data_IF_836307901715
#
_entry.id   IF_836307901715
#
_cell.length_a   1.000
_cell.length_b   1.000
_cell.length_c   1.000
_cell.angle_alpha   90.00
_cell.angle_beta   90.00
_cell.angle_gamma   90.00
#
_symmetry.space_group_name_H-M   'P 1'
#
loop_
_entity.id
_entity.type
_entity.pdbx_description
1 polymer ?
#
# COMPACT_ATOMS: atom_id res chain seq x y z
N UNK A 1 -36.36 88.20 12.50
CA UNK A 1 -36.86 88.18 11.24
C UNK A 1 -36.07 87.86 9.78
N UNK A 2 -35.85 86.77 9.14
CA UNK A 2 -34.98 86.21 8.46
C UNK A 2 -35.47 84.79 7.86
N UNK A 3 -36.08 84.19 7.33
CA UNK A 3 -36.08 82.72 6.77
C UNK A 3 -35.21 81.86 6.41
N UNK A 4 -34.76 81.03 6.65
CA UNK A 4 -33.59 80.37 5.99
C UNK A 4 -34.19 79.06 5.29
N UNK A 5 -34.39 79.15 4.09
CA UNK A 5 -34.67 78.07 2.89
C UNK A 5 -33.64 76.85 3.07
N UNK A 6 -34.02 75.66 3.66
CA UNK A 6 -33.64 74.75 3.25
C UNK A 6 -33.68 73.74 2.18
N UNK A 7 -32.74 74.10 1.42
CA UNK A 7 -32.31 73.07 -0.20
C UNK A 7 -32.15 71.99 0.04
N UNK A 8 -33.39 70.81 -0.51
CA UNK A 8 -33.15 69.42 -0.03
C UNK A 8 -32.74 68.96 -1.64
N UNK A 9 -31.33 68.79 -1.16
CA UNK A 9 -30.97 67.51 -2.74
C UNK A 9 -31.26 66.32 -2.62
N UNK A 10 -31.69 66.05 -3.70
CA UNK A 10 -32.10 64.53 -4.21
C UNK A 10 -31.40 63.82 -4.67
N UNK A 11 -30.37 62.87 -4.24
CA UNK A 11 -29.57 61.94 -4.60
C UNK A 11 -30.09 60.79 -5.44
N UNK A 12 -30.61 60.90 -6.70
CA UNK A 12 -30.72 59.53 -7.55
C UNK A 12 -29.45 58.43 -7.72
N UNK A 13 -29.83 58.17 -6.86
CA UNK A 13 -29.00 56.44 -7.25
C UNK A 13 -29.82 55.82 -8.08
N UNK A 14 -28.30 55.81 -9.52
CA UNK A 14 -28.79 54.51 -10.37
C UNK A 14 -28.39 53.55 -10.40
N UNK A 15 -28.90 52.87 -10.40
CA UNK A 15 -28.55 51.18 -9.89
C UNK A 15 -28.21 50.66 -11.17
N UNK A 16 -26.88 50.50 -11.30
CA UNK A 16 -26.74 49.41 -12.57
C UNK A 16 -26.36 48.04 -12.09
N UNK A 17 -27.60 47.47 -13.40
CA UNK A 17 -27.21 46.36 -13.17
C UNK A 17 -25.84 45.29 -13.14
N UNK A 18 -25.77 44.91 -12.15
CA UNK A 18 -24.70 43.61 -11.87
C UNK A 18 -24.94 42.49 -12.97
N UNK A 19 -24.41 42.46 -14.11
CA UNK A 19 -24.79 41.20 -14.70
C UNK A 19 -23.53 39.93 -14.11
N UNK A 20 -24.29 39.44 -13.05
CA UNK A 20 -24.12 37.77 -12.84
C UNK A 20 -24.01 37.10 -13.68
N UNK A 21 -22.17 37.00 -14.27
CA UNK A 21 -22.06 35.52 -15.18
C UNK A 21 -21.96 34.56 -14.40
N UNK A 22 -23.11 33.79 -14.66
CA UNK A 22 -23.39 32.63 -14.08
C UNK A 22 -21.90 31.98 -14.75
N UNK A 23 -21.45 31.41 -13.93
CA UNK A 23 -20.42 30.18 -14.19
C UNK A 23 -21.04 28.84 -14.62
N UNK A 24 -21.60 28.37 -15.80
CA UNK A 24 -21.74 27.54 -16.67
C UNK A 24 -20.62 26.52 -15.36
N UNK A 25 -21.33 25.35 -14.85
CA UNK A 25 -20.74 24.27 -14.55
C UNK A 25 -20.07 24.18 -15.87
N UNK A 26 -18.91 23.63 -15.90
CA UNK A 26 -18.12 22.88 -16.80
C UNK A 26 -18.95 21.35 -17.10
N UNK A 27 -19.37 21.16 -18.45
CA UNK A 27 -19.90 20.12 -18.24
C UNK A 27 -18.84 18.56 -18.18
N UNK A 28 -19.01 18.05 -17.25
CA UNK A 28 -18.65 16.90 -16.66
C UNK A 28 -18.52 15.86 -18.09
N UNK A 29 -17.52 15.94 -18.81
CA UNK A 29 -16.84 15.02 -19.73
C UNK A 29 -17.56 13.48 -19.09
N UNK A 30 -18.56 12.92 -19.91
CA UNK A 30 -19.32 11.41 -19.50
C UNK A 30 -17.94 10.81 -19.33
N UNK A 31 -17.74 10.37 -18.42
CA UNK A 31 -16.78 9.02 -17.85
C UNK A 31 -17.30 8.03 -18.57
N UNK A 32 -15.60 7.74 -19.49
CA UNK A 32 -16.13 6.44 -20.27
C UNK A 32 -16.72 5.23 -19.10
N UNK A 33 -17.46 4.83 -19.71
CA UNK A 33 -18.32 3.37 -18.69
C UNK A 33 -16.90 2.56 -18.35
N UNK A 34 -17.04 2.63 -17.00
CA UNK A 34 -16.51 1.87 -15.61
C UNK A 34 -16.62 0.48 -16.31
N UNK A 35 -15.58 0.03 -17.46
CA UNK A 35 -14.84 -1.46 -17.99
C UNK A 35 -14.72 -2.44 -16.65
N UNK A 36 -15.16 -2.09 -15.57
CA UNK A 36 -15.36 -2.86 -13.98
C UNK A 36 -13.49 -3.41 -14.42
N UNK A 37 -13.35 -2.76 -12.97
CA UNK A 37 -11.51 -2.77 -13.70
C UNK A 37 -10.95 -4.71 -13.34
N UNK A 38 -10.43 -4.92 -14.00
CA UNK A 38 -9.58 -5.78 -14.64
C UNK A 38 -10.04 -7.36 -13.47
N UNK A 39 -9.73 -6.66 -11.80
CA UNK A 39 -9.55 -7.28 -10.98
C UNK A 39 -10.88 -7.76 -10.17
N UNK A 40 -12.19 -7.35 -10.55
CA UNK A 40 -13.74 -7.92 -10.84
C UNK A 40 -14.42 -8.92 -11.70
N UNK A 41 -13.07 -9.30 -12.84
CA UNK A 41 -13.59 -10.45 -13.45
C UNK A 41 -13.12 -11.68 -13.07
N UNK A 42 -13.54 -12.76 -13.36
CA UNK A 42 -13.61 -13.96 -12.85
C UNK A 42 -12.65 -14.04 -13.85
N UNK A 43 -11.81 -15.15 -13.54
CA UNK A 43 -10.27 -14.86 -14.53
C UNK A 43 -10.63 -16.13 -15.19
N UNK A 44 -10.06 -16.44 -16.37
CA UNK A 44 -10.01 -18.05 -16.73
C UNK A 44 -8.90 -18.56 -16.41
N UNK A 45 -8.86 -19.13 -15.37
CA UNK A 45 -8.22 -20.03 -14.20
C UNK A 45 -6.72 -20.55 -14.77
N UNK A 46 -7.07 -21.28 -16.22
CA UNK A 46 -6.26 -22.08 -16.87
C UNK A 46 -5.41 -21.29 -17.54
N UNK A 47 -5.44 -19.77 -17.54
CA UNK A 47 -4.41 -18.93 -18.19
C UNK A 47 -3.82 -18.09 -16.92
N UNK A 48 -4.55 -18.22 -15.68
CA UNK A 48 -3.46 -16.96 -14.87
C UNK A 48 -2.99 -17.88 -14.19
N UNK A 49 -2.88 -19.66 -14.06
CA UNK A 49 -2.02 -20.45 -13.91
C UNK A 49 -0.85 -20.58 -14.66
N UNK A 50 -0.74 -20.51 -15.75
CA UNK A 50 0.19 -20.21 -17.04
C UNK A 50 0.84 -18.70 -16.81
N UNK A 51 0.01 -17.71 -16.38
CA UNK A 51 0.90 -16.72 -16.34
C UNK A 51 1.77 -16.47 -14.82
N UNK A 52 0.88 -17.43 -13.89
CA UNK A 52 1.87 -17.98 -12.83
C UNK A 52 2.82 -18.71 -12.97
N UNK A 53 3.07 -19.21 -14.03
CA UNK A 53 4.11 -20.13 -13.90
C UNK A 53 5.07 -20.01 -14.75
N UNK A 54 5.13 -18.62 -15.75
CA UNK A 54 5.57 -17.63 -16.28
C UNK A 54 5.89 -16.90 -15.12
N UNK A 55 5.75 -16.12 -14.46
CA UNK A 55 6.40 -15.10 -13.32
C UNK A 55 7.41 -16.00 -12.95
N UNK A 56 6.63 -17.12 -12.68
CA UNK A 56 8.11 -17.93 -11.64
C UNK A 56 9.40 -18.52 -11.99
N UNK A 57 8.76 -18.16 -13.59
CA UNK A 57 10.36 -19.01 -14.49
C UNK A 57 11.28 -17.13 -14.58
N UNK A 58 10.51 -16.01 -14.61
CA UNK A 58 10.90 -14.58 -14.24
C UNK A 58 11.77 -14.65 -13.19
N UNK A 59 11.07 -14.78 -12.42
CA UNK A 59 12.04 -14.78 -10.77
C UNK A 59 13.05 -15.21 -10.50
N UNK A 60 13.05 -16.82 -10.87
CA UNK A 60 14.08 -17.86 -10.70
C UNK A 60 15.20 -17.44 -12.12
N UNK A 61 14.99 -16.67 -12.92
CA UNK A 61 15.95 -16.17 -14.07
C UNK A 61 16.35 -15.13 -13.47
N UNK A 62 15.95 -13.85 -12.53
CA UNK A 62 16.04 -12.95 -12.19
C UNK A 62 17.02 -13.07 -10.83
N UNK A 63 16.75 -14.01 -9.89
CA UNK A 63 17.66 -15.03 -9.27
C UNK A 63 18.95 -15.33 -9.16
N UNK A 64 19.39 -15.97 -11.03
CA UNK A 64 19.97 -16.60 -10.60
C UNK A 64 21.54 -15.99 -10.81
N UNK A 65 22.45 -16.27 -9.77
CA UNK A 65 23.72 -15.95 -9.34
C UNK A 65 23.70 -14.80 -8.64
N UNK A 66 22.42 -14.61 -8.19
CA UNK A 66 22.46 -13.08 -7.22
C UNK A 66 22.05 -13.35 -6.00
N UNK A 67 21.36 -14.18 -6.12
CA UNK A 67 20.18 -14.44 -4.32
C UNK A 67 19.82 -16.19 -4.10
N UNK A 68 19.60 -16.32 -3.59
CA UNK A 68 18.54 -18.08 -3.47
C UNK A 68 17.17 -17.30 -3.64
N UNK A 69 16.97 -18.13 -4.30
CA UNK A 69 15.04 -18.02 -4.18
C UNK A 69 14.39 -19.84 -3.66
N UNK A 70 13.50 -19.00 -2.87
CA UNK A 70 12.50 -20.80 -2.79
C UNK A 70 11.00 -20.51 -2.99
N UNK A 71 9.96 -20.95 -3.26
CA UNK A 71 8.75 -20.66 -2.89
C UNK A 71 7.98 -21.97 -1.93
N UNK A 72 7.83 -21.31 -1.09
CA UNK A 72 7.35 -22.13 0.04
C UNK A 72 6.10 -22.11 0.11
N UNK A 73 5.33 -22.62 1.28
CA UNK A 73 3.77 -22.56 1.36
C UNK A 73 3.73 -22.88 3.14
N UNK A 74 2.45 -21.93 3.58
CA UNK A 74 2.62 -22.31 5.01
C UNK A 74 1.00 -21.68 5.15
N UNK A 75 1.05 -22.51 6.60
CA UNK A 75 -0.79 -22.45 7.09
C UNK A 75 -1.24 -21.20 7.86
N UNK A 76 -1.88 -20.58 7.28
CA UNK A 76 -2.42 -18.45 7.34
C UNK A 76 -2.62 -19.14 9.24
N UNK A 77 -2.58 -18.12 9.69
CA UNK A 77 -3.13 -17.85 11.27
C UNK A 77 -4.46 -18.19 11.39
N UNK A 78 -5.24 -17.91 10.74
CA UNK A 78 -6.77 -17.85 10.45
C UNK A 78 -7.12 -19.17 10.14
N UNK A 79 -5.89 -20.34 9.95
CA UNK A 79 -6.51 -21.47 10.22
C UNK A 79 -7.09 -22.16 9.00
N UNK A 80 -7.12 -21.72 7.75
CA UNK A 80 -8.30 -22.29 7.21
C UNK A 80 -7.42 -22.61 5.79
N UNK A 81 -6.54 -21.58 5.50
CA UNK A 81 -5.46 -21.51 3.97
C UNK A 81 -4.36 -21.58 3.81
N UNK A 82 -4.00 -22.79 2.78
CA UNK A 82 -2.52 -22.80 2.80
C UNK A 82 -1.82 -21.65 2.15
N UNK A 83 -1.33 -20.58 2.22
CA UNK A 83 -0.48 -19.44 1.47
C UNK A 83 1.15 -19.98 1.46
N UNK A 84 0.55 -19.40 -0.27
CA UNK A 84 2.08 -19.65 -0.99
C UNK A 84 3.16 -18.34 -0.57
N UNK A 85 4.26 -18.43 -0.74
CA UNK A 85 4.92 -17.25 -0.78
C UNK A 85 6.35 -17.45 -1.59
N UNK A 86 7.44 -16.16 -1.64
CA UNK A 86 8.30 -16.16 -2.36
C UNK A 86 9.50 -15.65 -1.33
N UNK A 87 10.70 -16.51 -1.04
CA UNK A 87 11.48 -16.07 -0.14
C UNK A 87 12.72 -15.72 -1.08
N UNK A 88 13.78 -15.06 -1.01
CA UNK A 88 14.07 -14.23 -0.86
C UNK A 88 15.75 -13.94 -0.50
N UNK A 89 17.34 -14.92 -0.35
CA UNK A 89 18.11 -14.58 0.61
C UNK A 89 19.26 -14.47 -0.30
N UNK A 90 20.15 -13.59 0.57
CA UNK A 90 21.59 -13.44 -0.15
C UNK A 90 21.86 -14.83 0.09
N UNK A 91 22.96 -14.72 -0.96
CA UNK A 91 24.11 -15.84 -1.83
C UNK A 91 24.80 -16.73 -0.74
N UNK A 92 25.32 -15.72 -0.09
CA UNK A 92 25.94 -15.82 1.02
C UNK A 92 25.92 -15.29 2.74
N UNK A 93 25.06 -16.39 3.52
CA UNK A 93 24.14 -15.80 4.57
C UNK A 93 25.46 -15.69 5.49
N UNK A 94 24.74 -14.61 6.48
CA UNK A 94 25.69 -14.35 7.82
C UNK A 94 25.41 -15.24 8.80
N UNK A 95 25.95 -15.68 10.48
CA UNK A 95 25.49 -16.42 10.87
C UNK A 95 23.99 -16.01 11.52
N UNK A 96 23.76 -16.96 12.71
CA UNK A 96 22.62 -16.79 13.11
C UNK A 96 21.99 -15.32 13.74
N UNK A 97 20.67 -14.77 13.50
CA UNK A 97 20.21 -13.66 13.63
C UNK A 97 21.41 -12.20 12.52
N UNK A 98 22.17 -12.92 11.74
CA UNK A 98 23.08 -12.08 10.98
C UNK A 98 22.20 -11.01 10.01
N UNK A 99 20.44 -11.02 9.64
CA UNK A 99 20.10 -10.36 8.73
C UNK A 99 18.40 -9.92 9.12
N UNK A 100 18.44 -8.41 8.98
CA UNK A 100 17.32 -8.19 9.07
C UNK A 100 16.63 -8.70 7.78
N UNK A 101 14.98 -8.55 8.00
CA UNK A 101 13.97 -8.95 7.22
C UNK A 101 12.96 -8.08 6.59
N UNK A 102 12.53 -8.76 5.97
CA UNK A 102 11.03 -7.24 4.79
C UNK A 102 9.92 -8.35 4.41
N UNK A 103 9.00 -8.35 4.89
CA UNK A 103 7.86 -8.76 4.53
C UNK A 103 7.33 -7.67 4.01
N UNK A 104 7.14 -8.34 2.40
CA UNK A 104 7.01 -7.95 1.15
C UNK A 104 5.65 -8.07 0.39
N UNK A 105 4.77 -6.93 0.59
CA UNK A 105 3.05 -7.06 0.31
C UNK A 105 2.97 -6.63 -1.23
N UNK A 106 2.15 -7.71 -1.35
CA UNK A 106 2.31 -6.73 -3.36
C UNK A 106 1.00 -6.09 -3.26
N UNK A 107 0.79 -5.29 -4.62
CA UNK A 107 -0.42 -4.52 -4.55
C UNK A 107 -1.64 -5.33 -5.36
N UNK A 108 -2.66 -5.07 -5.46
CA UNK A 108 -3.88 -5.40 -5.64
C UNK A 108 -4.72 -6.65 -4.55
N UNK A 109 -6.12 -6.09 -4.95
CA UNK A 109 -7.10 -7.75 -4.21
C UNK A 109 -7.01 -8.94 -4.93
N UNK A 110 -6.24 -9.10 -6.35
CA UNK A 110 -6.19 -10.16 -7.17
C UNK A 110 -4.82 -10.34 -7.61
N UNK A 111 -3.71 -9.61 -7.32
CA UNK A 111 -2.51 -9.57 -7.65
C UNK A 111 -1.54 -11.25 -7.87
N UNK A 112 -0.73 -10.61 -7.51
CA UNK A 112 0.65 -11.49 -7.14
C UNK A 112 2.02 -10.52 -7.23
N UNK A 113 3.27 -11.33 -6.66
CA UNK A 113 4.50 -11.15 -6.85
C UNK A 113 4.71 -10.75 -8.24
N UNK A 114 4.46 -9.21 -8.53
CA UNK A 114 4.40 -9.10 -9.69
C UNK A 114 6.32 -8.96 -10.12
N UNK A 115 6.84 -9.20 -11.44
CA UNK A 115 8.13 -8.83 -11.98
C UNK A 115 8.74 -7.68 -11.79
N UNK A 116 7.78 -6.81 -11.80
CA UNK A 116 8.28 -4.99 -11.53
C UNK A 116 9.22 -4.95 -10.51
N UNK A 117 8.78 -5.77 -9.36
CA UNK A 117 9.54 -5.75 -8.33
C UNK A 117 10.90 -6.19 -7.99
N UNK A 118 11.13 -6.85 -9.41
CA UNK A 118 12.45 -6.99 -9.24
C UNK A 118 13.38 -6.62 -8.96
N UNK A 119 13.87 -5.14 -9.53
CA UNK A 119 14.68 -4.55 -9.24
C UNK A 119 14.91 -4.05 -8.12
N UNK A 120 14.06 -4.16 -7.10
CA UNK A 120 13.85 -3.45 -5.62
C UNK A 120 13.73 -4.47 -4.61
N UNK A 121 13.55 -5.84 -5.14
CA UNK A 121 13.94 -7.09 -4.16
C UNK A 121 15.28 -7.38 -4.24
N UNK A 122 15.93 -7.43 -5.53
CA UNK A 122 17.63 -7.38 -5.65
C UNK A 122 18.21 -6.75 -4.76
N UNK A 123 17.80 -5.13 -4.81
CA UNK A 123 18.51 -4.37 -4.04
C UNK A 123 18.31 -4.49 -2.41
N UNK A 124 17.16 -4.77 -2.23
CA UNK A 124 16.79 -5.73 -0.89
C UNK A 124 18.29 -6.39 -0.18
N UNK A 125 17.97 -7.64 -1.20
CA UNK A 125 18.79 -8.64 -1.38
C UNK A 125 20.25 -7.97 -1.10
N UNK A 126 20.84 -7.02 -2.14
CA UNK A 126 22.50 -6.32 -2.31
C UNK A 126 22.29 -5.54 -0.68
N UNK A 127 21.33 -4.85 0.05
CA UNK A 127 22.00 -4.48 1.27
C UNK A 127 22.01 -5.66 2.33
N UNK A 128 21.52 -6.25 2.16
CA UNK A 128 21.65 -8.12 2.84
C UNK A 128 20.16 -8.23 4.07
N UNK A 129 19.34 -7.47 3.69
CA UNK A 129 17.80 -8.48 3.55
C UNK A 129 17.70 -9.87 3.23
N UNK A 130 16.60 -10.52 4.04
CA UNK A 130 15.98 -12.05 3.89
C UNK A 130 14.21 -11.00 3.27
N UNK A 131 13.80 -11.33 2.06
CA UNK A 131 12.76 -10.98 1.87
C UNK A 131 11.79 -12.13 1.86
N UNK A 132 10.52 -12.21 2.66
CA UNK A 132 9.65 -13.16 1.98
C UNK A 132 8.30 -12.34 1.71
N UNK A 133 7.61 -12.78 0.65
CA UNK A 133 6.48 -12.30 -0.21
C UNK A 133 5.50 -13.51 -0.03
N UNK A 134 4.82 -12.96 0.49
CA UNK A 134 3.16 -13.51 0.64
C UNK A 134 2.30 -13.52 -0.59
N UNK A 135 1.97 -14.35 -1.01
CA UNK A 135 0.74 -14.55 -2.05
C UNK A 135 -0.91 -14.67 -1.38
N UNK A 136 -1.21 -13.23 -0.75
CA UNK A 136 -2.23 -13.71 0.10
C UNK A 136 -3.53 -13.60 -0.72
N UNK A 137 -4.43 -14.38 0.38
CA UNK A 137 -5.50 -15.02 -0.17
C UNK A 137 -6.35 -13.95 -1.20
N UNK A 138 -7.10 -14.16 -2.32
CA UNK A 138 -7.16 -13.59 -3.45
C UNK A 138 -6.49 -13.38 -4.55
N UNK A 139 -5.37 -13.45 -4.24
CA UNK A 139 -4.15 -14.06 -5.56
C UNK A 139 -4.44 -14.58 -6.20
N UNK A 140 -4.25 -14.46 -7.77
CA UNK A 140 -4.19 -15.11 -8.67
C UNK A 140 -3.21 -16.15 -8.86
N UNK A 141 -3.58 -17.17 -10.14
CA UNK A 141 -2.47 -18.43 -9.95
C UNK A 141 -2.54 -19.12 -9.31
N UNK A 142 -3.29 -19.45 -8.52
CA UNK A 142 -3.92 -20.44 -7.43
C UNK A 142 -4.87 -21.27 -7.32
N UNK A 143 -6.12 -21.16 -8.36
CA UNK A 143 -6.87 -21.32 -8.46
C UNK A 143 -8.34 -20.93 -7.89
N UNK A 144 -9.05 -21.32 -8.21
CA UNK A 144 -11.01 -20.52 -7.78
C UNK A 144 -11.01 -20.53 -6.57
N UNK A 145 -10.84 -21.43 -5.26
CA UNK A 145 -11.19 -21.28 -4.25
C UNK A 145 -9.68 -20.25 -3.33
N UNK A 146 -9.01 -20.24 -3.77
CA UNK A 146 -8.05 -19.52 -3.68
C UNK A 146 -7.95 -17.79 -4.00
N UNK A 147 -9.12 -17.48 -5.03
CA UNK A 147 -9.25 -16.36 -5.64
C UNK A 147 -10.32 -15.55 -4.92
N UNK A 148 -11.26 -16.92 -4.44
CA UNK A 148 -12.61 -16.60 -3.83
C UNK A 148 -12.49 -16.34 -2.20
N UNK A 149 -11.12 -16.74 -1.81
CA UNK A 149 -11.07 -16.72 -0.50
C UNK A 149 -10.88 -15.15 0.24
N UNK A 150 -10.69 -13.96 -0.55
CA UNK A 150 -10.39 -12.60 -0.45
C UNK A 150 -11.67 -11.84 0.88
N UNK A 151 -10.69 -11.87 1.62
CA UNK A 151 -11.72 -10.85 3.02
C UNK A 151 -11.10 -9.14 3.12
N UNK A 152 -11.08 -8.70 1.92
CA UNK A 152 -10.55 -7.06 2.08
C UNK A 152 -10.09 -6.55 2.67
N UNK A 153 -9.32 -6.43 3.80
CA UNK A 153 -8.73 -6.06 4.94
C UNK A 153 -9.33 -6.86 6.23
N UNK A 154 -9.66 -8.35 5.83
CA UNK A 154 -9.54 -9.50 6.91
C UNK A 154 -8.73 -10.14 7.25
N UNK A 155 -8.95 -11.45 6.36
CA UNK A 155 -7.77 -12.50 6.81
C UNK A 155 -6.90 -12.43 6.29
N UNK A 156 -6.51 -11.57 4.86
CA UNK A 156 -5.06 -11.61 4.29
C UNK A 156 -4.42 -10.77 4.62
N UNK A 157 -4.64 -9.75 6.31
CA UNK A 157 -3.74 -9.23 7.02
C UNK A 157 -3.20 -10.67 7.78
N UNK A 158 -3.37 -11.54 8.09
CA UNK A 158 -3.53 -13.03 9.27
C UNK A 158 -2.03 -13.94 8.24
N UNK A 159 -2.73 -13.94 6.59
CA UNK A 159 -1.95 -14.06 5.72
C UNK A 159 -0.57 -14.04 6.13
N UNK A 160 -0.33 -12.03 5.79
CA UNK A 160 0.46 -12.01 6.06
C UNK A 160 1.67 -11.65 7.26
N UNK A 161 0.83 -11.35 8.71
CA UNK A 161 1.47 -11.63 9.67
C UNK A 161 1.60 -12.60 9.72
N UNK A 162 1.25 -13.76 9.26
CA UNK A 162 1.71 -15.46 9.78
C UNK A 162 3.14 -15.58 8.76
N UNK A 163 3.53 -14.97 7.97
CA UNK A 163 4.92 -14.58 7.28
C UNK A 163 5.89 -14.43 8.43
N UNK A 164 5.51 -13.52 9.13
CA UNK A 164 6.58 -12.91 10.22
C UNK A 164 6.91 -14.65 11.08
N UNK A 165 5.91 -15.54 11.57
CA UNK A 165 6.37 -16.66 12.24
C UNK A 165 6.90 -17.94 11.20
N UNK A 166 6.61 -17.79 10.39
CA UNK A 166 7.43 -18.67 9.06
C UNK A 166 9.25 -17.72 9.08
N UNK A 167 9.32 -16.74 8.98
CA UNK A 167 10.49 -15.90 9.22
C UNK A 167 11.11 -16.63 10.80
N UNK A 168 10.42 -16.26 11.68
CA UNK A 168 11.13 -16.88 13.10
C UNK A 168 11.36 -18.23 13.43
N UNK A 169 10.93 -18.89 12.97
CA UNK A 169 10.68 -20.64 13.11
C UNK A 169 11.09 -21.27 11.95
N UNK A 170 11.61 -21.32 10.81
CA UNK A 170 12.61 -21.69 9.89
C UNK A 170 13.60 -20.87 9.09
N UNK A 171 13.88 -19.78 9.39
CA UNK A 171 14.92 -18.99 9.01
C UNK A 171 15.83 -18.01 9.96
N UNK A 172 16.65 -19.49 10.88
CA UNK A 172 17.56 -19.10 12.13
C UNK A 172 18.54 -17.51 11.92
N UNK A 173 18.90 -17.40 10.79
CA UNK A 173 20.01 -16.42 10.37
C UNK A 173 19.03 -14.87 10.40
N UNK A 174 17.74 -15.16 10.16
CA UNK A 174 16.90 -14.01 10.68
C UNK A 174 16.91 -13.50 12.05
N UNK A 175 17.04 -11.81 12.40
CA UNK A 175 16.75 -11.76 13.94
C UNK A 175 15.43 -11.30 13.61
N UNK A 176 14.70 -11.48 14.41
CA UNK A 176 12.92 -11.42 14.83
C UNK A 176 12.91 -10.33 15.37
N UNK A 177 13.46 -9.28 15.96
CA UNK A 177 13.93 -8.01 16.12
C UNK A 177 14.04 -7.28 15.34
N UNK A 178 14.58 -7.34 14.04
CA UNK A 178 14.95 -6.66 13.16
C UNK A 178 13.69 -7.41 11.35
N UNK A 179 12.63 -7.49 11.37
CA UNK A 179 11.86 -7.44 10.53
C UNK A 179 10.34 -6.25 10.61
N UNK A 180 11.01 -5.90 9.07
CA UNK A 180 9.87 -4.97 8.59
C UNK A 180 8.76 -5.35 7.75
N UNK A 181 8.09 -4.43 7.44
CA UNK A 181 6.96 -4.61 6.85
C UNK A 181 7.21 -3.73 5.67
N UNK A 182 6.57 -3.93 3.94
CA UNK A 182 6.61 -2.72 2.66
C UNK A 182 5.58 -3.54 2.31
N UNK A 183 4.48 -2.37 1.76
CA UNK A 183 3.38 -2.65 0.77
C UNK A 183 2.98 -1.31 0.01
N UNK A 184 2.05 -1.84 -1.55
CA UNK A 184 1.69 -1.02 -2.74
C UNK A 184 0.28 -1.11 -2.37
N UNK A 185 -0.42 0.32 -2.18
CA UNK A 185 -2.33 0.13 -3.19
C UNK A 185 -2.78 -0.99 -1.57
N UNK A 186 -3.02 -1.70 -2.42
CA UNK A 186 -3.82 -2.80 -0.84
C UNK A 186 -3.15 -3.81 -0.31
N UNK A 187 -2.07 -3.76 -1.06
CA UNK A 187 -1.02 -4.30 -0.26
C UNK A 187 -0.37 -2.94 1.27
N UNK A 188 -0.06 -1.88 0.60
CA UNK A 188 -0.28 -1.08 1.52
C UNK A 188 -1.19 -1.10 2.61
N UNK A 189 -2.37 -0.70 2.30
CA UNK A 189 -3.50 -1.31 3.07
C UNK A 189 -3.56 -2.62 4.33
N UNK A 190 -2.93 -3.75 3.75
CA UNK A 190 -2.66 -4.97 4.43
C UNK A 190 -1.36 -4.67 5.69
N UNK A 191 -0.25 -3.54 5.20
CA UNK A 191 0.86 -2.98 5.86
C UNK A 191 0.43 -1.78 7.20
N UNK A 192 -0.46 -1.13 7.06
CA UNK A 192 -0.82 -0.44 8.02
C UNK A 192 -1.83 -1.16 8.83
N UNK A 193 -2.84 -2.03 8.54
CA UNK A 193 -3.58 -3.07 9.37
C UNK A 193 -2.90 -4.23 10.03
N UNK A 194 -2.12 -4.63 9.57
CA UNK A 194 -0.84 -5.23 10.28
C UNK A 194 -0.06 -4.54 11.12
N UNK A 195 0.21 -3.49 11.22
CA UNK A 195 1.18 -2.63 12.03
C UNK A 195 0.33 -2.36 13.05
N UNK A 196 -1.18 -2.18 12.89
CA UNK A 196 -2.10 -1.28 14.17
C UNK A 196 -2.83 -2.37 14.61
N UNK A 197 -2.77 -3.54 14.74
CA UNK A 197 -3.47 -4.59 14.97
C UNK A 197 -2.22 -4.99 15.54
N UNK A 198 -1.54 -5.88 15.14
CA UNK A 198 -0.30 -6.23 15.79
C UNK A 198 0.90 -5.31 16.08
N UNK A 199 1.15 -5.03 17.34
CA UNK A 199 1.61 -3.34 17.33
C UNK A 199 3.42 -3.63 17.76
N UNK A 200 3.83 -4.96 18.06
CA UNK A 200 4.98 -5.30 18.55
C UNK A 200 5.50 -6.30 17.35
N UNK A 201 4.73 -6.89 16.57
CA UNK A 201 5.34 -7.37 15.74
C UNK A 201 6.41 -7.43 14.40
N UNK A 202 6.12 -6.07 14.20
CA UNK A 202 6.86 -5.18 13.00
C UNK A 202 7.98 -4.57 13.64
N UNK A 203 9.01 -4.40 13.63
CA UNK A 203 10.08 -2.83 13.42
C UNK A 203 9.83 -1.38 13.13
N UNK A 204 9.53 -1.94 11.80
CA UNK A 204 9.01 -0.75 10.92
C UNK A 204 8.16 -0.77 10.27
N UNK A 205 7.29 -0.07 9.17
CA UNK A 205 7.01 0.19 8.13
C UNK A 205 6.85 0.55 6.82
N UNK A 206 6.55 0.64 5.87
CA UNK A 206 6.36 1.43 4.69
C UNK A 206 4.96 1.07 3.50
N UNK A 207 4.31 2.01 3.66
CA UNK A 207 2.94 1.86 3.14
C UNK A 207 3.15 2.80 1.92
N UNK A 208 2.67 2.40 0.46
CA UNK A 208 2.91 3.36 -0.44
C UNK A 208 1.67 3.55 -1.13
N UNK A 209 0.96 4.55 -1.62
CA UNK A 209 0.17 4.73 -2.12
C UNK A 209 -1.58 3.53 -1.67
N UNK A 210 -1.07 3.81 -0.40
CA UNK A 210 -1.99 2.65 0.09
C UNK A 210 -3.71 3.11 0.20
N UNK A 211 -4.58 1.58 0.23
CA UNK A 211 -5.86 2.30 0.25
C UNK A 211 -6.04 2.62 1.80
N UNK A 212 -7.07 3.55 2.54
CA UNK A 212 -6.55 4.22 3.80
C UNK A 212 -8.01 4.29 4.49
N UNK A 213 -8.91 4.48 3.27
CA UNK A 213 -10.37 4.78 4.14
C UNK A 213 -11.42 4.31 3.47
N UNK A 214 -12.19 3.14 3.08
CA UNK A 214 -12.97 2.35 2.20
C UNK A 214 -14.75 3.52 2.50
N UNK A 215 -14.72 3.71 3.36
CA UNK A 215 -15.61 4.81 3.20
C UNK A 215 -16.41 5.51 2.13
N UNK A 216 -14.67 6.42 2.00
CA UNK A 216 -14.05 7.19 0.87
C UNK A 216 -14.30 6.49 -0.67
N UNK A 217 -13.65 5.56 -0.50
CA UNK A 217 -13.22 4.65 -1.73
C UNK A 217 -14.36 4.13 -2.13
N UNK A 218 -14.99 3.70 -1.38
CA UNK A 218 -16.82 3.39 -1.87
C UNK A 218 -17.53 4.66 -2.34
N UNK A 219 -17.66 5.57 -2.23
CA UNK A 219 -18.26 6.60 -2.09
C UNK A 219 -17.57 7.31 -3.97
N UNK A 220 -16.09 7.28 -3.89
CA UNK A 220 -15.61 7.75 -4.32
C UNK A 220 -16.09 6.48 -6.28
N UNK A 221 -15.98 5.46 -6.12
CA UNK A 221 -15.84 4.46 -6.61
C UNK A 221 -17.09 4.23 -7.68
N UNK A 222 -18.26 4.55 -7.18
CA UNK A 222 -19.30 5.16 -8.06
C UNK A 222 -20.71 3.82 -7.48
N UNK A 223 -21.73 3.33 -7.93
CA UNK A 223 -22.47 2.61 -7.61
C UNK A 223 -21.77 0.96 -8.06
N UNK A 224 -21.55 1.00 -9.10
CA UNK A 224 -21.09 -0.20 -9.30
C UNK A 224 -20.12 -1.04 -8.38
N UNK A 225 -19.09 -0.35 -8.06
CA UNK A 225 -18.21 -1.23 -6.86
C UNK A 225 -19.07 -1.12 -5.23
N UNK A 226 -19.95 0.04 -5.23
CA UNK A 226 -21.35 -0.28 -3.82
C UNK A 226 -22.21 -1.50 -4.17
N UNK A 227 -22.28 -2.00 -5.49
CA UNK A 227 -22.98 -3.34 -5.54
C UNK A 227 -21.68 -4.35 -5.25
N UNK A 228 -20.40 -4.46 -5.46
CA UNK A 228 -19.55 -5.24 -5.53
C UNK A 228 -19.11 -5.48 -4.00
N UNK A 229 -19.19 -4.53 -3.32
CA UNK A 229 -19.17 -4.51 -1.89
C UNK A 229 -20.31 -5.25 -1.01
N UNK A 230 -22.06 -5.33 -1.72
CA UNK A 230 -22.68 -6.09 -1.06
C UNK A 230 -22.75 -7.22 -1.28
N UNK A 231 -21.48 -8.00 -2.65
CA UNK A 231 -21.74 -9.39 -2.65
C UNK A 231 -21.00 -10.36 -1.52
N UNK A 232 -21.47 -11.11 -1.25
CA UNK A 232 -21.88 -12.32 0.11
C UNK A 232 -20.33 -13.00 -0.08
N UNK A 233 -19.68 -12.82 -1.25
CA UNK A 233 -18.34 -13.41 -1.84
C UNK A 233 -17.48 -12.76 -1.18
N UNK A 234 -17.64 -11.34 -1.05
CA UNK A 234 -16.75 -10.20 -1.22
C UNK A 234 -16.91 -9.92 0.36
N UNK A 235 -16.39 -9.41 1.29
CA UNK A 235 -15.42 -8.26 1.73
C UNK A 235 -16.14 -7.37 2.66
N UNK A 236 -17.45 -7.28 2.81
CA UNK A 236 -18.18 -6.18 4.08
C UNK A 236 -18.80 -6.63 4.40
N UNK A 237 -19.87 -7.64 3.21
CA UNK A 237 -21.34 -7.88 3.53
C UNK A 237 -22.23 -7.46 4.14
N UNK A 238 -22.25 -6.30 3.05
CA UNK A 238 -22.90 -4.89 3.18
C UNK A 238 -22.77 -3.30 2.78
N UNK A 239 -23.21 -2.72 2.85
CA UNK A 239 -23.13 -1.31 2.81
C UNK A 239 -22.79 -0.63 3.69
N UNK A 240 -21.83 0.60 3.99
CA UNK A 240 -21.61 1.26 4.74
C UNK A 240 -22.36 1.53 6.00
N UNK A 241 -23.59 2.05 5.85
CA UNK A 241 -25.02 1.96 6.59
C UNK A 241 -25.49 0.55 7.52
N UNK A 242 -24.68 -0.37 7.10
CA UNK A 242 -25.24 -1.45 7.84
C UNK A 242 -24.02 -2.67 8.11
N UNK A 243 -22.89 -1.72 7.98
CA UNK A 243 -21.99 -2.40 8.48
C UNK A 243 -20.73 -1.76 8.77
N UNK A 244 -20.88 -0.48 9.30
CA UNK A 244 -20.14 0.37 9.74
C UNK A 244 -19.17 0.32 10.49
N UNK A 245 -18.80 -0.53 11.68
CA UNK A 245 -17.77 -1.20 12.02
C UNK A 245 -16.61 -1.89 11.65
N UNK A 246 -17.17 -2.73 10.75
CA UNK A 246 -16.69 -3.46 9.44
C UNK A 246 -15.14 -2.95 8.72
N UNK A 247 -16.49 -1.65 8.16
CA UNK A 247 -15.47 -0.38 7.34
C UNK A 247 -15.15 0.05 8.12
N UNK A 248 -15.03 0.68 9.36
CA UNK A 248 -14.07 1.68 9.95
C UNK A 248 -12.97 0.79 10.84
N UNK A 249 -12.93 -0.83 10.89
CA UNK A 249 -11.73 -1.60 11.23
C UNK A 249 -10.60 -1.99 10.35
N UNK A 250 -11.49 -1.68 9.06
CA UNK A 250 -10.65 -2.07 8.00
C UNK A 250 -9.81 -1.20 7.15
N UNK A 251 -10.50 0.35 7.63
CA UNK A 251 -9.86 1.37 7.10
C UNK A 251 -8.77 1.92 7.83
N UNK A 252 -7.27 2.06 7.40
CA UNK A 252 -6.22 2.41 7.98
C UNK A 252 -6.43 3.59 9.04
N UNK A 253 -7.22 4.38 8.31
CA UNK A 253 -6.98 6.25 9.02
C UNK A 253 -8.11 6.12 10.23
N UNK A 254 -8.60 5.13 10.72
CA UNK A 254 -9.53 4.94 11.82
C UNK A 254 -8.60 4.04 13.16
N UNK A 255 -7.29 3.73 12.25
CA UNK A 255 -6.28 2.66 13.44
C UNK A 255 -4.81 3.83 13.34
N UNK A 256 -5.18 5.00 13.21
CA UNK A 256 -3.74 5.74 13.77
C UNK A 256 -3.56 5.85 15.27
N UNK A 257 -4.55 6.09 15.61
CA UNK A 257 -4.25 6.11 17.32
C UNK A 257 -3.31 4.64 17.84
N UNK A 258 -3.69 3.47 17.05
CA UNK A 258 -2.77 1.86 17.37
C UNK A 258 -1.83 1.99 16.82
N UNK A 259 -0.91 3.34 16.13
CA UNK A 259 0.28 3.29 15.60
C UNK A 259 1.72 3.45 16.89
N UNK A 260 2.52 2.10 16.43
CA UNK A 260 3.34 1.79 17.66
C UNK A 260 4.95 1.99 17.33
N UNK A 261 5.03 2.13 15.89
CA UNK A 261 5.83 1.16 15.46
C UNK A 261 6.29 2.49 14.39
N UNK A 262 8.04 3.33 13.95
CA UNK A 262 7.94 3.84 12.39
C UNK A 262 7.38 3.32 11.62
N UNK A 263 7.14 4.25 10.79
CA UNK A 263 6.25 4.65 9.70
C UNK A 263 6.35 5.50 8.51
N UNK A 264 6.65 5.26 7.46
CA UNK A 264 7.08 5.76 6.50
C UNK A 264 5.54 5.63 5.23
N UNK A 265 5.01 6.71 4.83
CA UNK A 265 3.92 6.66 3.97
C UNK A 265 4.02 7.73 2.74
N UNK A 266 4.29 7.03 1.59
CA UNK A 266 4.08 7.87 0.40
C UNK A 266 3.10 7.83 -0.62
N UNK A 267 2.41 9.08 -0.93
CA UNK A 267 1.11 9.24 -1.90
C UNK A 267 1.23 10.00 -2.86
N UNK A 268 0.30 9.79 -4.31
CA UNK A 268 0.52 10.93 -5.02
C UNK A 268 -0.63 11.39 -5.24
N UNK A 269 -0.72 12.62 -5.68
CA UNK A 269 -2.08 13.82 -5.88
C UNK A 269 -2.39 13.22 -7.33
N UNK A 270 -2.04 13.07 -8.63
CA UNK A 270 -2.09 12.56 -9.53
C UNK A 270 -3.00 10.58 -9.74
N UNK A 271 -3.23 10.35 -8.93
CA UNK A 271 -3.48 9.30 -8.20
C UNK A 271 -4.52 8.40 -8.90
N UNK A 272 -4.72 7.44 -9.64
CA UNK A 272 -6.25 7.15 -10.11
C UNK A 272 -6.87 6.46 -8.92
N UNK A 273 -6.16 5.23 -8.76
CA UNK A 273 -6.52 4.23 -8.76
C UNK A 273 -7.17 4.41 -7.11
N UNK A 274 -6.08 5.15 -6.17
CA UNK A 274 -6.64 5.28 -4.94
C UNK A 274 -7.02 7.10 -4.54
N UNK A 275 -8.13 7.50 -4.54
CA UNK A 275 -8.12 8.88 -4.22
C UNK A 275 -7.45 9.55 -3.72
N UNK A 276 -7.21 10.44 -3.80
CA UNK A 276 -5.56 11.49 -3.18
C UNK A 276 -6.33 12.00 -2.01
N UNK A 277 -7.88 12.38 -2.08
CA UNK A 277 -8.38 12.95 -0.46
C UNK A 277 -8.77 11.63 0.67
N UNK A 278 -8.90 10.23 0.43
CA UNK A 278 -8.58 9.28 1.48
C UNK A 278 -6.90 9.37 1.92
N UNK A 279 -5.98 9.75 0.88
CA UNK A 279 -4.81 9.40 1.77
C UNK A 279 -4.18 11.05 2.17
N UNK A 280 -4.94 11.95 1.75
CA UNK A 280 -4.36 12.88 2.52
C UNK A 280 -5.51 13.41 3.97
N UNK A 281 -6.29 12.57 3.99
CA UNK A 281 -6.86 12.25 5.34
C UNK A 281 -6.21 11.42 6.61
N UNK A 282 -5.35 10.45 6.19
CA UNK A 282 -4.28 9.59 6.75
C UNK A 282 -3.15 10.58 6.90
N UNK A 283 -2.71 11.16 6.03
CA UNK A 283 -1.54 11.82 5.99
C UNK A 283 -1.67 12.96 7.67
N UNK A 284 -2.82 13.78 6.80
CA UNK A 284 -3.12 14.84 8.08
C UNK A 284 -3.36 14.02 9.91
N UNK A 285 -4.07 12.87 9.62
CA UNK A 285 -3.95 12.01 10.93
C UNK A 285 -2.70 11.78 11.00
N UNK A 286 -2.12 11.31 10.73
CA UNK A 286 -0.46 10.95 10.83
C UNK A 286 0.71 12.11 11.63
N UNK A 287 0.41 13.23 10.75
CA UNK A 287 1.03 14.17 11.40
C UNK A 287 0.44 14.88 12.29
N UNK A 288 -1.06 15.21 12.58
CA UNK A 288 -1.55 15.28 14.08
C UNK A 288 -1.33 14.99 15.02
N UNK A 289 -0.95 13.20 15.07
CA UNK A 289 -1.44 12.56 16.25
C UNK A 289 -0.38 11.54 16.49
N UNK A 290 0.71 11.43 15.66
CA UNK A 290 2.23 10.73 15.13
C UNK A 290 3.00 10.97 15.00
N UNK A 291 3.30 12.33 15.14
CA UNK A 291 4.43 13.34 14.55
C UNK A 291 5.89 12.97 14.72
N UNK A 292 5.87 11.94 15.62
CA UNK A 292 7.70 11.21 15.95
C UNK A 292 7.71 9.38 15.33
N UNK A 293 6.45 9.35 14.90
CA UNK A 293 6.37 7.93 14.60
C UNK A 293 6.03 7.89 13.07
N UNK A 294 5.79 8.88 12.64
CA UNK A 294 5.30 8.97 10.73
C UNK A 294 6.58 9.88 10.30
N UNK A 295 6.62 9.39 9.04
CA UNK A 295 7.27 10.10 7.94
C UNK A 295 6.19 9.78 7.13
N UNK A 296 5.94 11.02 6.31
CA UNK A 296 4.82 11.42 5.03
C UNK A 296 5.44 11.78 4.01
N UNK A 297 5.32 11.45 2.58
CA UNK A 297 5.86 12.23 1.52
C UNK A 297 4.34 12.38 0.34
N UNK A 298 4.25 13.49 0.16
CA UNK A 298 3.01 13.61 -0.55
C UNK A 298 3.73 14.25 -2.24
N UNK A 299 3.59 13.27 -3.38
CA UNK A 299 4.46 13.90 -4.56
C UNK A 299 3.03 14.47 -5.24
N UNK A 300 3.31 15.65 -6.11
CA UNK A 300 2.33 16.12 -6.85
C UNK A 300 2.01 15.88 -7.67
N UNK A 301 2.92 15.61 -8.90
CA UNK A 301 2.41 14.98 -10.39
C UNK A 301 3.51 14.49 -10.70
N UNK A 302 3.90 13.07 -10.29
CA UNK A 302 5.06 11.73 -10.46
C UNK A 302 4.40 11.43 -11.95
N UNK A 303 5.38 11.15 -12.94
CA UNK A 303 5.15 10.14 -14.03
C UNK A 303 4.58 8.95 -13.76
N UNK A 304 3.37 8.27 -14.42
CA UNK A 304 2.75 6.95 -13.81
C UNK A 304 1.87 7.15 -12.50
N UNK A 305 1.48 8.34 -11.90
CA UNK A 305 0.48 8.67 -10.81
C UNK A 305 0.58 7.35 -9.48
N UNK A 306 -0.70 6.27 -9.72
CA UNK A 306 -0.33 5.62 -8.19
C UNK A 306 1.12 4.50 -8.62
N UNK A 307 1.49 3.98 -9.79
CA UNK A 307 2.63 3.37 -10.08
C UNK A 307 3.65 4.38 -10.20
N UNK A 308 4.24 5.57 -9.98
CA UNK A 308 4.80 6.16 -9.72
C UNK A 308 6.54 5.61 -9.64
N UNK A 309 6.44 4.62 -8.82
CA UNK A 309 8.25 4.50 -7.63
C UNK A 309 8.35 2.79 -7.80
N UNK A 310 7.37 2.20 -8.86
CA UNK A 310 7.35 0.99 -9.24
C UNK A 310 7.65 0.82 -11.01
N UNK A 311 7.44 1.47 -11.73
CA UNK A 311 7.26 1.83 -13.27
C UNK A 311 8.96 1.08 -13.87
N UNK A 312 8.99 0.13 -14.72
CA UNK A 312 10.36 -0.51 -14.93
C UNK A 312 9.81 -0.76 -16.34
N UNK A 313 11.28 -0.65 -17.58
CA UNK A 313 11.05 -0.96 -18.41
C UNK A 313 11.05 -3.11 -18.67
N UNK A 314 9.68 -3.08 -18.98
CA UNK A 314 9.22 -4.56 -18.99
C UNK A 314 10.29 -5.89 -19.98
N UNK A 315 11.39 -5.16 -20.46
CA UNK A 315 12.16 -6.10 -21.13
C UNK A 315 13.49 -6.49 -20.28
N UNK A 316 13.58 -5.43 -19.38
CA UNK A 316 14.73 -5.15 -18.83
C UNK A 316 15.06 -5.07 -17.35
N UNK A 317 13.73 -5.10 -16.95
CA UNK A 317 12.94 -5.00 -15.68
C UNK A 317 14.38 -3.81 -14.86
N UNK A 318 14.71 -2.93 -15.61
CA UNK A 318 15.10 -1.72 -15.09
C UNK A 318 14.22 -0.98 -14.71
N UNK A 319 14.67 -0.46 -13.44
CA UNK A 319 13.48 1.18 -12.92
C UNK A 319 13.53 2.25 -13.91
N UNK A 320 12.76 2.91 -14.73
CA UNK A 320 12.26 4.31 -15.43
C UNK A 320 13.25 5.03 -14.82
N UNK A 321 13.73 4.90 -13.63
CA UNK A 321 14.71 6.31 -12.61
C UNK A 321 14.27 7.89 -12.76
N UNK A 322 12.83 7.78 -12.71
CA UNK A 322 12.24 9.24 -12.99
C UNK A 322 12.36 9.78 -11.26
N UNK A 323 12.54 11.21 -11.43
CA UNK A 323 13.07 11.95 -10.13
C UNK A 323 12.57 11.58 -8.86
N UNK A 324 10.98 11.49 -8.98
CA UNK A 324 9.90 11.10 -8.06
C UNK A 324 10.14 9.57 -7.57
N UNK A 325 10.59 8.52 -8.59
CA UNK A 325 11.38 7.49 -8.77
C UNK A 325 12.32 7.16 -7.64
N UNK A 326 13.38 7.98 -8.23
CA UNK A 326 14.65 7.44 -7.34
C UNK A 326 14.17 8.46 -5.87
N UNK A 327 13.52 9.79 -5.65
CA UNK A 327 13.60 10.03 -4.23
C UNK A 327 12.88 9.40 -3.83
N UNK A 328 11.47 9.02 -4.20
CA UNK A 328 10.99 7.68 -3.13
C UNK A 328 11.63 6.17 -2.73
N UNK A 329 12.39 5.74 -3.90
CA UNK A 329 13.08 5.02 -3.25
C UNK A 329 14.65 4.98 -2.21
N UNK A 330 15.34 6.26 -2.36
CA UNK A 330 16.08 6.41 -1.56
C UNK A 330 15.75 6.90 -0.11
N UNK A 331 14.41 7.27 -0.15
CA UNK A 331 13.49 7.79 1.56
C UNK A 331 13.33 6.49 2.07
N UNK A 332 12.64 5.29 1.23
CA UNK A 332 12.50 3.64 1.71
C UNK A 332 13.59 3.59 1.92
N UNK A 333 14.72 3.45 1.13
CA UNK A 333 15.82 2.98 2.27
C UNK A 333 16.61 3.05 2.78
N UNK A 334 16.97 4.54 3.01
CA UNK A 334 17.18 5.27 4.07
C UNK A 334 16.73 5.00 5.17
N UNK A 335 15.24 5.29 5.20
CA UNK A 335 14.28 4.60 6.37
C UNK A 335 14.28 3.25 7.08
N UNK A 336 14.41 2.66 5.79
CA UNK A 336 14.55 1.22 6.42
C UNK A 336 15.64 0.73 7.02
N UNK A 337 17.05 0.87 6.24
CA UNK A 337 18.23 0.57 6.92
C UNK A 337 18.60 1.03 8.21
N UNK A 338 18.01 2.70 8.28
CA UNK A 338 17.98 3.12 9.53
C UNK A 338 17.58 2.83 11.03
N UNK A 339 16.04 2.24 10.42
CA UNK A 339 15.17 1.22 11.19
C UNK A 339 15.55 -0.33 11.75
N UNK A 340 16.06 -0.59 10.48
CA UNK A 340 16.29 -2.68 10.53
C UNK A 340 17.74 -2.84 10.67
N UNK A 341 18.78 -1.94 10.58
CA UNK A 341 19.82 -2.23 10.44
C UNK A 341 20.52 -3.56 9.67
N UNK A 342 20.25 -3.13 8.09
CA UNK A 342 20.32 -4.44 7.71
C UNK A 342 21.98 -5.12 7.60
N UNK A 343 23.09 -3.99 7.64
CA UNK A 343 24.49 -4.11 7.49
C UNK A 343 25.14 -4.76 9.01
N UNK A 344 24.38 -4.95 9.92
CA UNK A 344 24.59 -5.39 11.43
C UNK A 344 24.62 -7.24 11.02
N UNK A 345 25.86 -7.33 11.10
CA UNK A 345 26.51 -9.00 11.16
C UNK A 345 25.99 -9.55 12.46
N UNK A 346 25.63 -9.39 12.91
CA UNK A 346 25.43 -10.68 14.11
C UNK A 346 26.36 -10.24 15.38
N UNK A 347 27.80 -10.02 14.96
CA UNK A 347 29.36 -10.11 15.50
C UNK A 347 29.13 -8.61 16.33
N UNK A 348 29.00 -7.67 16.35
CA UNK A 348 29.29 -6.39 16.84
C UNK A 348 27.97 -5.83 17.99
N UNK A 349 28.87 -5.70 19.02
CA UNK A 349 27.39 -5.22 20.75
C UNK A 349 26.80 -4.41 20.39
N UNK A 350 25.51 -4.19 19.99
CA UNK A 350 24.41 -3.29 19.62
C UNK A 350 25.12 -2.38 21.34
N UNK A 351 25.31 -1.38 20.97
CA UNK A 351 25.71 -0.27 21.54
C UNK A 351 24.09 0.54 22.08
N UNK A 352 23.64 0.12 23.79
CA UNK A 352 22.77 0.19 23.92
C UNK A 352 22.39 1.87 24.45
N UNK A 353 23.38 2.59 23.43
CA UNK A 353 23.14 4.25 23.92
C UNK A 353 23.41 4.77 22.45
N UNK A 354 22.32 5.19 21.71
CA UNK A 354 22.20 6.45 21.04
C UNK A 354 21.12 7.36 21.47
N UNK A 355 21.75 8.73 21.79
CA UNK A 355 20.81 9.55 22.56
C UNK A 355 19.41 9.47 21.56
#
# INVERSE_FOLDING_TARGET
>A
MGAVRAAVLSLALTSAPVLLLGRTPAAQTPRAPDRGSFQDRVPDFQRVLQQQAETDRTWRAASAGFMQMEKITYRSRAGDLDIPAFVFQPLHLRGARGHAAIVWVHENIRGHLYEHYIPYVREAIARGYVVIAPEYRGSIGYGKDFFDAIDYGGSEVDDVVTAVDVLKSRYAHVDPARIGIIGWSHGGMITLLSITRNQTLFKAAAALVPVTNLFQRLAWKGVERQHQAIDPQNRYGGLPAERHEIYKDRSPLYNVDKLEIPLLVHVTRNDEDVNIEENLQLVDALRSRKPFLAETKVYDNPPGGHAFDRRVDTKTWQPENTREQRDSWNRVWTFLDWQLDPFHDGNTPTSSSRP
#
